data_IF_967550920979
#
_entry.id   IF_967550920979
#
_cell.length_a   1.000
_cell.length_b   1.000
_cell.length_c   1.000
_cell.angle_alpha   90.00
_cell.angle_beta   90.00
_cell.angle_gamma   90.00
#
_symmetry.space_group_name_H-M   'P 1'
#
loop_
_entity.id
_entity.type
_entity.pdbx_description
1 polymer ?
#
# COMPACT_ATOMS: atom_id res chain seq x y z
N UNK A 1 25.94 16.46 -25.75
CA UNK A 1 24.85 16.81 -24.80
C UNK A 1 23.61 15.49 -24.66
N UNK A 2 24.30 14.57 -23.37
CA UNK A 2 23.59 13.22 -23.36
C UNK A 2 22.45 13.51 -22.80
N UNK A 3 21.42 12.65 -23.45
CA UNK A 3 19.86 12.92 -23.01
C UNK A 3 19.92 11.70 -21.64
N UNK A 4 19.77 11.68 -19.95
CA UNK A 4 19.20 10.22 -20.00
C UNK A 4 18.14 9.00 -20.47
N UNK A 5 17.94 8.06 -20.46
CA UNK A 5 17.45 6.52 -21.03
C UNK A 5 16.12 6.91 -19.76
N UNK A 6 15.03 6.75 -20.35
CA UNK A 6 14.38 6.43 -19.01
C UNK A 6 13.99 5.15 -18.99
N UNK A 7 14.29 4.39 -18.02
CA UNK A 7 14.29 3.43 -17.29
C UNK A 7 12.84 2.96 -16.64
N UNK A 8 12.42 1.94 -16.76
CA UNK A 8 11.12 1.30 -15.36
C UNK A 8 12.06 1.69 -14.32
N UNK A 9 13.50 1.75 -13.71
CA UNK A 9 14.20 2.10 -12.09
C UNK A 9 13.11 3.73 -12.21
N UNK A 10 13.49 4.21 -13.62
CA UNK A 10 13.36 5.36 -12.86
C UNK A 10 11.64 6.03 -12.80
N UNK A 11 10.73 5.77 -13.75
CA UNK A 11 9.40 5.51 -13.91
C UNK A 11 9.04 5.01 -12.33
N UNK A 12 9.38 3.85 -11.77
CA UNK A 12 9.08 3.85 -10.44
C UNK A 12 9.39 4.21 -9.43
N UNK A 13 10.36 4.99 -9.53
CA UNK A 13 11.06 6.14 -8.67
C UNK A 13 10.30 7.28 -8.50
N UNK A 14 10.26 7.87 -9.91
CA UNK A 14 8.74 9.47 -10.22
C UNK A 14 7.56 9.09 -9.73
N UNK A 15 7.03 7.66 -9.80
CA UNK A 15 5.85 7.17 -8.73
C UNK A 15 6.00 7.55 -7.23
N UNK A 16 6.77 7.25 -6.93
CA UNK A 16 7.28 7.27 -5.14
C UNK A 16 7.33 8.31 -5.19
N UNK A 17 8.08 9.29 -5.52
CA UNK A 17 8.28 11.04 -5.51
C UNK A 17 6.79 11.32 -5.20
N UNK A 18 6.36 11.14 -6.90
CA UNK A 18 4.72 12.16 -6.60
C UNK A 18 3.87 11.99 -5.67
N UNK A 19 4.16 10.28 -4.99
CA UNK A 19 3.15 9.93 -4.51
C UNK A 19 3.29 10.42 -2.85
N UNK A 20 4.55 10.22 -2.68
CA UNK A 20 5.17 10.64 -0.84
C UNK A 20 5.27 12.79 -1.10
N UNK A 21 5.01 12.98 -1.91
CA UNK A 21 4.58 14.60 -2.08
C UNK A 21 3.07 15.34 -1.58
N UNK A 22 2.44 13.87 -2.43
CA UNK A 22 0.68 14.09 -2.48
C UNK A 22 0.30 13.94 -0.69
N UNK A 23 1.30 12.38 -0.22
CA UNK A 23 0.93 11.89 1.00
C UNK A 23 1.62 13.80 1.97
N UNK A 24 2.30 13.91 2.20
CA UNK A 24 2.48 15.18 2.63
C UNK A 24 1.63 16.06 2.60
N UNK A 25 1.30 16.62 1.16
CA UNK A 25 0.52 17.75 0.96
C UNK A 25 -1.08 17.34 1.81
N UNK A 26 -1.12 16.05 1.88
CA UNK A 26 -2.56 15.72 2.33
C UNK A 26 -2.41 15.57 3.49
N UNK A 27 -1.28 15.48 4.57
CA UNK A 27 -1.55 15.45 5.76
C UNK A 27 -1.27 14.03 6.14
N UNK A 28 -0.94 12.88 5.23
CA UNK A 28 -0.25 11.66 5.67
C UNK A 28 0.86 11.95 6.05
N UNK A 29 1.32 10.76 6.81
CA UNK A 29 2.72 9.86 7.12
C UNK A 29 2.58 8.55 6.41
N UNK A 30 3.81 8.17 5.88
CA UNK A 30 4.10 6.74 5.81
C UNK A 30 5.45 5.94 6.38
N UNK A 31 5.42 4.65 6.44
CA UNK A 31 6.15 4.26 6.70
C UNK A 31 6.12 2.58 5.84
N UNK A 32 7.55 2.37 5.51
CA UNK A 32 7.57 1.27 4.42
C UNK A 32 8.00 -0.18 4.97
N UNK A 33 7.06 -1.35 4.33
CA UNK A 33 6.90 -2.37 5.45
C UNK A 33 8.41 -2.79 5.36
N UNK A 34 9.42 -2.63 4.29
CA UNK A 34 10.46 -2.73 4.81
C UNK A 34 11.23 -2.42 5.97
N UNK A 35 10.99 -0.83 6.07
CA UNK A 35 11.19 -0.57 7.30
C UNK A 35 10.47 -0.92 8.67
N UNK A 36 9.15 -1.32 8.65
CA UNK A 36 8.37 -1.84 9.46
C UNK A 36 9.03 -3.22 9.95
N UNK A 37 9.52 -3.82 8.86
CA UNK A 37 10.28 -5.91 9.15
C UNK A 37 12.00 -5.43 9.55
N UNK A 38 12.31 -4.44 9.83
CA UNK A 38 13.76 -3.79 9.90
C UNK A 38 13.19 -3.58 11.70
N UNK A 39 12.56 -2.82 12.03
CA UNK A 39 11.64 -2.00 13.12
C UNK A 39 11.38 -3.46 14.50
N UNK A 40 11.43 -5.11 14.42
CA UNK A 40 10.59 -5.72 14.62
C UNK A 40 9.59 -5.45 15.96
N UNK A 41 8.72 -5.75 15.82
CA UNK A 41 7.65 -5.48 17.09
C UNK A 41 7.89 -4.29 18.49
N UNK A 42 8.22 -3.42 17.48
CA UNK A 42 7.93 -1.88 18.39
C UNK A 42 6.52 -1.58 18.43
N UNK A 43 6.73 -0.89 19.65
CA UNK A 43 5.14 0.25 20.07
C UNK A 43 4.63 1.30 19.63
N UNK A 44 6.27 1.51 19.18
CA UNK A 44 6.41 3.02 18.27
C UNK A 44 6.91 2.77 16.97
N UNK A 45 6.78 3.44 16.01
CA UNK A 45 7.28 3.21 14.54
C UNK A 45 7.22 4.73 14.27
N UNK A 46 8.87 5.06 13.19
CA UNK A 46 9.10 5.94 12.89
C UNK A 46 7.99 6.20 11.86
N UNK A 47 6.82 6.97 11.30
CA UNK A 47 6.60 7.74 10.12
C UNK A 47 7.15 8.74 9.39
N UNK A 48 7.57 8.76 8.11
CA UNK A 48 8.05 9.73 7.37
C UNK A 48 6.97 10.81 6.34
N UNK A 49 6.96 11.74 6.83
CA UNK A 49 6.19 13.28 6.43
C UNK A 49 6.60 14.31 5.61
N UNK A 50 6.83 14.01 4.34
CA UNK A 50 7.59 15.12 4.12
C UNK A 50 9.57 14.70 4.16
N UNK A 51 9.88 16.07 4.78
CA UNK A 51 11.53 16.01 5.45
C UNK A 51 11.35 15.33 6.91
N UNK A 52 10.27 15.27 7.52
CA UNK A 52 9.75 14.84 9.03
C UNK A 52 9.90 13.50 9.43
N UNK A 53 10.16 13.15 10.57
CA UNK A 53 10.05 11.83 11.07
C UNK A 53 9.08 12.36 12.20
N UNK A 54 8.08 11.10 12.23
CA UNK A 54 6.54 11.35 12.91
C UNK A 54 6.87 10.06 14.21
N UNK A 55 7.08 10.05 15.15
CA UNK A 55 6.82 9.17 16.01
C UNK A 55 5.47 8.53 16.27
N UNK A 56 4.99 7.14 16.15
CA UNK A 56 3.79 6.87 16.04
C UNK A 56 3.79 5.42 16.97
N UNK A 57 2.79 5.70 18.12
CA UNK A 57 2.21 4.49 18.26
C UNK A 57 1.35 3.59 18.11
N UNK A 58 1.94 2.76 17.79
CA UNK A 58 0.74 1.56 16.75
C UNK A 58 -0.32 0.81 18.05
N UNK A 59 -1.49 1.24 17.82
CA UNK A 59 -2.78 0.42 18.30
C UNK A 59 -2.56 -0.87 18.46
N UNK A 60 -2.74 -1.51 20.02
CA UNK A 60 -2.28 -2.69 19.95
C UNK A 60 -3.59 -3.36 19.51
N UNK A 61 -4.34 -3.51 18.71
CA UNK A 61 -5.61 -3.87 17.90
C UNK A 61 -5.18 -4.17 16.49
N UNK A 62 -4.16 -3.38 16.23
CA UNK A 62 -3.45 -3.56 14.41
C UNK A 62 -2.41 -4.03 14.62
N UNK A 63 -1.89 -3.51 15.31
CA UNK A 63 -0.13 -4.91 15.96
C UNK A 63 0.01 -5.82 15.42
N UNK A 64 -1.02 -7.03 15.60
CA UNK A 64 -1.00 -7.93 14.99
C UNK A 64 -0.93 -8.08 13.24
N UNK A 65 -1.64 -7.19 12.84
CA UNK A 65 -1.89 -7.38 11.16
C UNK A 65 -0.76 -6.46 10.69
N UNK A 66 -0.21 -5.89 11.30
CA UNK A 66 0.98 -4.91 10.46
C UNK A 66 1.60 -5.44 10.14
N UNK A 67 2.38 -6.21 11.62
CA UNK A 67 3.39 -7.26 11.94
C UNK A 67 3.30 -8.32 10.98
N UNK A 68 2.08 -8.68 10.52
CA UNK A 68 2.19 -10.08 9.54
C UNK A 68 2.08 -9.73 8.20
N UNK A 69 1.97 -8.62 7.91
CA UNK A 69 1.74 -8.32 6.32
C UNK A 69 2.99 -7.43 6.44
N UNK A 70 3.31 -6.77 7.22
CA UNK A 70 5.07 -6.23 6.64
C UNK A 70 6.04 -7.34 6.67
N UNK A 71 5.95 -8.83 6.53
CA UNK A 71 6.79 -9.80 6.60
C UNK A 71 6.82 -9.72 4.95
N UNK A 72 8.11 -9.58 4.19
CA UNK A 72 8.10 -10.51 2.80
C UNK A 72 7.52 -11.60 2.74
N UNK A 73 6.86 -11.56 1.72
CA UNK A 73 6.22 -12.65 0.84
C UNK A 73 6.99 -13.69 0.14
N UNK A 74 8.22 -13.38 0.01
CA UNK A 74 9.10 -14.49 -0.56
C UNK A 74 10.00 -14.35 0.38
N UNK A 75 10.86 -15.77 0.14
CA UNK A 75 12.15 -16.25 1.53
C UNK A 75 13.46 -15.62 0.86
N UNK A 76 13.67 -14.36 0.14
CA UNK A 76 14.62 -13.85 -0.77
C UNK A 76 15.09 -13.28 0.55
N UNK A 77 16.09 -13.25 1.27
CA UNK A 77 16.77 -12.64 2.20
C UNK A 77 17.52 -10.66 1.81
N UNK A 78 17.54 -11.32 0.35
CA UNK A 78 18.79 -10.05 0.03
C UNK A 78 17.96 -9.33 -1.03
N UNK A 79 16.45 -10.14 -1.63
CA UNK A 79 15.65 -9.01 -2.25
C UNK A 79 14.01 -9.49 -1.60
N UNK A 80 13.56 -8.86 -0.35
CA UNK A 80 12.91 -9.05 0.17
C UNK A 80 11.38 -8.70 -0.61
N UNK A 81 10.32 -9.15 -1.27
CA UNK A 81 9.38 -8.42 -1.92
C UNK A 81 8.02 -8.42 -0.41
N UNK A 82 7.32 -6.95 -0.32
CA UNK A 82 6.30 -7.18 0.36
C UNK A 82 4.99 -6.74 -0.33
N UNK A 83 4.58 -7.07 0.25
CA UNK A 83 2.90 -7.25 -0.89
C UNK A 83 1.89 -5.69 -0.46
N UNK A 84 2.67 -4.68 -0.02
CA UNK A 84 2.22 -3.02 0.22
C UNK A 84 3.06 -2.40 0.13
N UNK A 85 3.07 -1.22 -0.73
CA UNK A 85 3.92 -0.22 -0.06
C UNK A 85 4.32 0.35 0.92
N UNK A 86 3.49 0.80 1.51
CA UNK A 86 3.21 1.65 2.65
C UNK A 86 2.71 1.07 3.94
N UNK A 87 2.67 1.74 5.29
CA UNK A 87 1.18 1.83 6.02
C UNK A 87 1.44 3.29 6.33
N UNK A 88 0.05 3.70 5.95
CA UNK A 88 0.05 5.29 6.21
C UNK A 88 -0.67 5.39 7.14
N UNK A 89 -0.31 7.23 8.45
CA UNK A 89 -1.52 7.34 9.08
C UNK A 89 -1.48 8.94 8.75
N UNK A 90 -3.31 9.14 9.09
CA UNK A 90 -3.19 10.71 9.07
C UNK A 90 -2.98 11.03 10.32
N UNK A 91 -1.95 12.23 10.38
CA UNK A 91 -1.41 13.50 10.78
C UNK A 91 -1.95 14.97 11.14
N UNK A 92 -2.15 15.05 10.08
CA UNK A 92 -2.51 16.78 9.45
C UNK A 92 -1.57 17.22 9.37
N UNK A 93 -1.43 19.01 8.79
CA UNK A 93 -0.35 19.56 8.46
C UNK A 93 -0.33 20.64 9.83
N UNK A 94 0.81 20.34 10.55
CA UNK A 94 0.57 21.14 11.72
C UNK A 94 2.28 20.83 12.12
N UNK A 95 2.99 22.53 12.53
CA UNK A 95 4.44 22.24 13.18
C UNK A 95 4.56 21.21 13.90
N UNK A 96 3.48 20.45 14.84
CA UNK A 96 3.81 19.70 15.79
C UNK A 96 2.63 18.08 15.71
N UNK A 97 3.26 17.07 15.41
CA UNK A 97 2.29 16.15 15.26
C UNK A 97 1.64 15.67 16.14
N UNK A 98 0.04 15.81 16.43
CA UNK A 98 -0.52 14.87 17.67
C UNK A 98 -0.03 13.58 17.47
N UNK A 99 -0.23 12.95 18.73
CA UNK A 99 -0.40 11.68 18.80
C UNK A 99 -1.46 10.72 18.10
N UNK A 100 -1.29 10.05 17.14
CA UNK A 100 -2.04 8.81 16.55
C UNK A 100 -2.64 8.08 17.80
N UNK A 101 -4.16 7.63 17.69
CA UNK A 101 -4.37 6.54 18.26
C UNK A 101 -5.50 5.86 17.98
N UNK A 102 -6.19 6.61 17.10
CA UNK A 102 -7.26 5.96 16.42
C UNK A 102 -6.92 4.68 15.13
N UNK A 103 -6.99 3.66 15.30
CA UNK A 103 -7.37 2.90 14.48
C UNK A 103 -7.65 3.20 13.33
N UNK A 104 -9.22 3.91 12.96
CA UNK A 104 -8.97 4.43 11.44
C UNK A 104 -8.48 5.51 10.76
N UNK A 105 -7.48 6.11 11.42
CA UNK A 105 -6.32 6.98 11.01
C UNK A 105 -5.25 6.39 10.41
N UNK A 106 -5.38 4.80 10.34
CA UNK A 106 -4.61 4.08 9.62
C UNK A 106 -5.01 3.83 8.54
N UNK A 107 -3.93 3.27 7.39
CA UNK A 107 -4.29 2.31 6.02
C UNK A 107 -3.30 1.96 5.60
N UNK A 108 -2.94 1.03 4.80
CA UNK A 108 -2.09 0.19 4.06
C UNK A 108 -2.00 0.82 2.81
N UNK A 109 -1.53 1.24 2.21
CA UNK A 109 -1.00 2.35 0.82
C UNK A 109 -0.13 1.50 -0.45
N UNK A 110 -0.82 1.30 -1.59
CA UNK A 110 0.00 0.89 -2.29
C UNK A 110 -0.30 1.86 -4.33
N UNK A 111 1.03 2.08 -4.54
CA UNK A 111 0.98 3.17 -5.57
C UNK A 111 0.94 1.92 -6.88
N UNK A 112 -0.08 2.45 -7.60
CA UNK A 112 0.08 2.00 -9.50
C UNK A 112 0.50 2.52 -9.79
N UNK A 113 1.19 2.93 -11.13
CA UNK A 113 1.34 3.49 -12.13
C UNK A 113 0.91 2.81 -13.15
N UNK A 114 0.92 3.90 -14.53
CA UNK A 114 0.08 3.19 -15.60
C UNK A 114 -1.15 2.10 -15.53
N UNK A 115 -1.02 0.99 -16.41
CA UNK A 115 -1.59 0.00 -16.14
C UNK A 115 -1.88 -1.06 -15.01
N UNK A 116 -0.92 -0.51 -14.06
CA UNK A 116 -0.91 -1.66 -12.86
C UNK A 116 -1.63 -2.32 -11.76
N UNK A 117 -1.57 -3.48 -12.57
CA UNK A 117 -2.80 -4.20 -11.48
C UNK A 117 -2.74 -4.81 -9.72
N UNK A 118 -2.88 -5.71 -9.14
CA UNK A 118 -2.53 -6.38 -7.89
C UNK A 118 -2.03 -7.32 -8.35
N UNK A 119 -0.96 -8.25 -8.01
CA UNK A 119 -0.52 -9.54 -8.12
C UNK A 119 -1.30 -10.67 -7.12
N UNK A 120 -0.87 -11.55 -7.16
CA UNK A 120 -1.59 -12.64 -6.46
C UNK A 120 -1.36 -12.77 -5.46
N UNK A 121 -0.59 -12.36 -5.01
CA UNK A 121 0.16 -12.02 -3.27
C UNK A 121 -0.44 -10.97 -2.90
N UNK A 122 -0.97 -9.85 -3.50
CA UNK A 122 -1.23 -8.74 -3.17
C UNK A 122 -2.89 -9.08 -3.03
N UNK A 123 -3.79 -9.55 -4.01
CA UNK A 123 -5.19 -10.21 -3.91
C UNK A 123 -4.82 -10.88 -2.38
N UNK A 124 -3.81 -12.35 -2.09
CA UNK A 124 -4.57 -13.09 -1.16
C UNK A 124 -4.34 -11.93 0.29
N UNK A 125 -3.62 -11.01 0.36
CA UNK A 125 -3.51 -10.32 1.33
C UNK A 125 -4.75 -9.27 1.57
N UNK A 126 -5.35 -8.40 0.36
CA UNK A 126 -6.56 -7.97 0.36
C UNK A 126 -7.67 -9.07 0.93
N UNK A 127 -7.64 -10.22 0.87
CA UNK A 127 -8.29 -11.10 1.70
C UNK A 127 -8.54 -11.09 3.78
N UNK A 128 -7.19 -10.82 3.67
CA UNK A 128 -6.78 -11.24 4.95
C UNK A 128 -6.80 -9.93 5.73
N UNK A 129 -6.27 -8.59 5.09
CA UNK A 129 -6.40 -6.95 5.95
C UNK A 129 -7.67 -6.82 6.88
N UNK A 130 -7.47 -6.26 8.02
CA UNK A 130 -8.63 -5.41 8.44
C UNK A 130 -8.46 -4.24 8.32
N UNK A 131 -7.23 -3.10 8.35
CA UNK A 131 -7.28 -1.79 7.62
C UNK A 131 -7.70 -1.93 6.62
N UNK A 132 -8.61 -0.53 6.25
CA UNK A 132 -8.41 -0.25 5.10
C UNK A 132 -7.21 -0.08 4.32
N UNK A 133 -7.28 -0.27 2.83
CA UNK A 133 -6.45 0.15 1.95
C UNK A 133 -6.22 1.60 1.01
N UNK A 134 -5.46 2.43 0.73
CA UNK A 134 -5.49 3.41 0.11
C UNK A 134 -4.40 2.90 -1.28
N UNK A 135 -5.24 3.02 -2.48
CA UNK A 135 -4.68 2.51 -3.74
C UNK A 135 -4.34 3.80 -4.48
N UNK A 136 -3.09 4.47 -4.67
CA UNK A 136 -2.70 5.52 -5.66
C UNK A 136 -2.51 5.24 -7.05
N UNK A 137 -3.34 5.72 -8.02
CA UNK A 137 -3.00 5.92 -9.18
C UNK A 137 -2.34 6.76 -9.96
N UNK A 138 -1.55 6.34 -10.41
CA UNK A 138 -0.84 7.82 -11.34
C UNK A 138 -0.79 7.35 -13.04
N UNK A 139 -1.37 7.57 -13.60
CA UNK A 139 -1.82 7.68 -14.94
C UNK A 139 -0.46 7.74 -15.96
N UNK A 140 0.16 9.03 -15.84
CA UNK A 140 0.98 9.22 -16.58
C UNK A 140 2.24 9.58 -16.57
N UNK A 141 2.88 8.99 -15.84
CA UNK A 141 4.16 9.17 -14.44
C UNK A 141 5.27 9.97 -15.43
N UNK A 142 5.55 10.43 -16.72
CA UNK A 142 6.77 10.92 -17.39
C UNK A 142 5.83 12.12 -18.14
N UNK A 143 4.97 12.71 -17.60
CA UNK A 143 3.96 14.19 -17.72
C UNK A 143 4.72 15.11 -17.17
N UNK A 144 5.12 16.63 -17.71
CA UNK A 144 5.84 17.33 -16.74
C UNK A 144 4.94 17.10 -15.26
N UNK A 145 5.27 17.41 -14.13
CA UNK A 145 4.52 17.56 -13.10
C UNK A 145 3.60 18.38 -12.45
N UNK A 146 2.99 19.70 -13.04
CA UNK A 146 2.24 20.40 -13.17
C UNK A 146 0.79 19.61 -13.53
N UNK A 147 0.31 18.18 -14.15
CA UNK A 147 -0.10 17.88 -15.08
C UNK A 147 -0.09 16.09 -14.82
N UNK A 148 0.75 16.07 -14.07
CA UNK A 148 0.51 14.63 -12.91
C UNK A 148 -0.69 14.43 -12.60
N UNK A 149 -1.46 13.69 -13.05
CA UNK A 149 -2.80 13.65 -12.95
C UNK A 149 -2.47 11.60 -11.54
N UNK A 150 -3.35 12.30 -10.20
CA UNK A 150 -3.46 11.37 -9.38
C UNK A 150 -4.57 11.14 -8.72
N UNK A 151 -5.44 9.84 -8.62
CA UNK A 151 -6.08 9.68 -7.65
C UNK A 151 -5.91 8.89 -6.65
N UNK A 152 -6.97 8.77 -5.64
CA UNK A 152 -6.64 7.95 -4.86
C UNK A 152 -7.99 7.52 -4.10
N UNK A 153 -8.12 6.19 -3.94
CA UNK A 153 -9.24 5.57 -3.14
C UNK A 153 -9.24 4.56 -1.59
N UNK A 154 -9.83 5.29 -0.49
CA UNK A 154 -9.57 4.09 0.54
C UNK A 154 -10.78 3.25 0.45
N UNK A 155 -10.52 2.85 0.81
CA UNK A 155 -11.77 1.51 0.51
C UNK A 155 -11.42 -0.38 1.37
N UNK A 156 -12.12 -0.87 1.91
CA UNK A 156 -11.65 -2.59 2.65
C UNK A 156 -10.93 -2.86 1.50
N UNK A 157 -10.21 -3.79 2.46
CA UNK A 157 -10.16 -4.91 0.61
C UNK A 157 -10.91 -5.77 0.49
N UNK A 158 -11.74 -6.35 0.68
CA UNK A 158 -13.13 -7.14 0.54
C UNK A 158 -13.95 -6.08 -0.51
N UNK A 159 -14.09 -4.58 -0.30
CA UNK A 159 -14.58 -4.01 -1.89
C UNK A 159 -13.36 -3.72 -2.80
N UNK A 160 -11.99 -3.33 -2.62
CA UNK A 160 -11.89 -3.88 -3.89
C UNK A 160 -12.19 -5.34 -4.56
N UNK A 161 -12.24 -5.99 -4.04
CA UNK A 161 -12.29 -7.91 -4.50
C UNK A 161 -13.15 -7.61 -5.22
N UNK A 162 -14.40 -6.57 -4.36
CA UNK A 162 -15.75 -6.97 -4.91
C UNK A 162 -15.82 -6.09 -6.89
N UNK A 163 -15.05 -4.91 -6.69
CA UNK A 163 -15.13 -3.88 -7.68
C UNK A 163 -14.27 -4.95 -9.02
N UNK A 164 -13.07 -5.56 -8.83
CA UNK A 164 -12.44 -6.42 -9.83
C UNK A 164 -13.04 -7.83 -9.97
N UNK A 165 -13.95 -8.30 -9.10
CA UNK A 165 -14.61 -9.48 -9.44
C UNK A 165 -15.76 -8.62 -10.73
N UNK A 166 -16.62 -7.51 -10.11
CA UNK A 166 -17.43 -6.81 -11.13
C UNK A 166 -17.33 -6.54 -12.50
N UNK A 167 -15.45 -5.90 -12.72
CA UNK A 167 -15.20 -5.91 -13.73
C UNK A 167 -14.84 -7.02 -14.94
N UNK A 168 -14.31 -8.62 -14.19
CA UNK A 168 -13.94 -9.57 -14.75
C UNK A 168 -14.99 -10.25 -15.46
N UNK A 169 -16.25 -10.39 -14.38
CA UNK A 169 -17.61 -10.30 -15.38
C UNK A 169 -18.54 -9.69 -16.39
N UNK A 170 -17.95 -8.49 -15.95
CA UNK A 170 -18.37 -7.61 -16.99
C UNK A 170 -17.44 -7.13 -18.39
N UNK A 171 -16.36 -7.68 -18.23
CA UNK A 171 -15.35 -7.25 -19.35
C UNK A 171 -15.45 -9.03 -20.05
N UNK A 172 -15.87 -10.43 -19.40
CA UNK A 172 -14.79 -11.78 -20.01
C UNK A 172 -16.44 -12.22 -20.17
N UNK A 173 -17.83 -11.96 -19.02
CA UNK A 173 -18.80 -12.80 -19.27
C UNK A 173 -18.34 -14.37 -18.60
N UNK A 174 -17.39 -14.04 -17.91
CA UNK A 174 -17.11 -15.36 -16.67
C UNK A 174 -17.35 -15.03 -15.82
N UNK A 175 -18.10 -15.78 -14.92
CA UNK A 175 -18.19 -15.65 -13.30
C UNK A 175 -16.79 -16.87 -12.99
N UNK A 176 -16.11 -16.08 -12.02
CA UNK A 176 -14.55 -16.86 -11.62
C UNK A 176 -15.69 -16.95 -10.66
N UNK A 177 -16.86 -18.28 -10.38
CA UNK A 177 -16.95 -18.85 -9.55
C UNK A 177 -15.28 -19.56 -8.26
N UNK A 178 -15.51 -18.96 -7.03
CA UNK A 178 -14.37 -18.95 -5.48
C UNK A 178 -13.82 -20.87 -6.42
N UNK A 179 -12.83 -20.53 -6.98
CA UNK A 179 -11.94 -21.61 -7.23
C UNK A 179 -11.72 -22.01 -5.33
N UNK A 180 -12.83 -23.28 -4.79
CA UNK A 180 -12.33 -23.40 -3.60
C UNK A 180 -10.62 -23.55 -3.24
N UNK A 181 -10.30 -23.50 -2.43
CA UNK A 181 -10.47 -23.83 -0.67
C UNK A 181 -11.01 -25.06 -1.21
N UNK A 182 -10.23 -26.42 -1.99
CA UNK A 182 -10.22 -27.88 -1.80
C UNK A 182 -8.91 -28.91 -1.62
N UNK A 183 -8.33 -27.88 -0.58
CA UNK A 183 -7.43 -29.11 0.03
C UNK A 183 -7.61 -28.68 1.34
N UNK A 184 -8.59 -29.69 2.12
CA UNK A 184 -8.88 -30.20 3.69
C UNK A 184 -10.30 -30.34 3.96
N UNK A 185 -10.55 -31.18 3.17
CA UNK A 185 -11.54 -32.27 3.70
C UNK A 185 -12.04 -33.46 3.45
N UNK A 186 -11.16 -34.30 3.62
CA UNK A 186 -11.54 -35.71 3.77
C UNK A 186 -11.32 -36.03 5.13
N UNK A 187 -12.79 -36.30 5.41
CA UNK A 187 -13.11 -36.86 6.86
C UNK A 187 -12.60 -38.61 6.44
N UNK A 188 -11.92 -39.01 6.98
CA UNK A 188 -12.14 -40.28 7.74
C UNK A 188 -11.07 -40.52 8.82
#
# INVERSE_FOLDING_TARGET
>A
MTRPRITASLKGSLGELYYKELCDQAGWAYISLENIHKSQNQDVLEFKKGFNRVQVKIPSQIKPEIYKIANPSNNWSNRPSFVFDYLVCKVGNYDSYPDVWNVKEFCWAEVKTGQGIFSENQYKALFEIKLPIAVFHIADILEKPFFIDMDWVIMSGKDILKKFNQNIFSKYGVSIGIMALSSHVQED
#
